data_IF_364748054225
#
_entry.id   IF_364748054225
#
_cell.length_a   1.000
_cell.length_b   1.000
_cell.length_c   1.000
_cell.angle_alpha   90.00
_cell.angle_beta   90.00
_cell.angle_gamma   90.00
#
_symmetry.space_group_name_H-M   'P 1'
#
loop_
_entity.id
_entity.type
_entity.pdbx_description
1 polymer ?
#
# COMPACT_ATOMS: atom_id res chain seq x y z
N UNK A 1 -27.15 -15.11 -15.84
CA UNK A 1 -26.26 -14.82 -14.33
C UNK A 1 -25.54 -13.59 -14.22
N UNK A 2 -26.00 -12.41 -13.92
CA UNK A 2 -25.47 -11.10 -14.09
C UNK A 2 -24.30 -11.26 -13.32
N UNK A 3 -23.64 -10.36 -14.59
CA UNK A 3 -22.13 -9.64 -14.06
C UNK A 3 -22.37 -9.04 -13.13
N UNK A 4 -21.93 -9.31 -11.73
CA UNK A 4 -21.70 -8.24 -10.44
C UNK A 4 -20.61 -7.05 -10.91
N UNK A 5 -21.09 -5.98 -11.35
CA UNK A 5 -20.81 -4.77 -11.50
C UNK A 5 -19.77 -4.04 -10.31
N UNK A 6 -18.29 -4.38 -10.43
CA UNK A 6 -17.43 -3.92 -9.38
C UNK A 6 -17.15 -2.13 -9.47
N UNK A 7 -17.75 -1.49 -8.44
CA UNK A 7 -17.80 0.05 -8.33
C UNK A 7 -16.71 0.68 -7.06
N UNK A 8 -15.77 1.66 -8.00
CA UNK A 8 -15.01 2.43 -7.25
C UNK A 8 -15.52 3.09 -6.17
N UNK A 9 -15.24 3.23 -4.82
CA UNK A 9 -15.67 3.90 -3.29
C UNK A 9 -14.83 4.80 -3.13
N UNK A 10 -13.53 4.70 -3.10
CA UNK A 10 -12.56 5.57 -3.07
C UNK A 10 -11.30 5.14 -3.28
N UNK A 11 -10.76 6.34 -3.47
CA UNK A 11 -8.83 6.00 -3.89
C UNK A 11 -8.26 7.02 -3.00
N UNK A 12 -7.35 5.83 -2.31
CA UNK A 12 -6.20 7.13 -0.71
C UNK A 12 -4.74 6.44 -1.29
N UNK A 13 -3.97 7.68 -1.32
CA UNK A 13 -2.61 8.17 -1.54
C UNK A 13 -2.00 7.96 0.07
N UNK A 14 -0.67 7.49 0.06
CA UNK A 14 0.76 7.86 1.21
C UNK A 14 1.48 7.45 0.51
N UNK A 15 2.56 8.09 0.93
CA UNK A 15 4.11 8.23 0.81
C UNK A 15 4.85 7.39 2.29
N UNK A 16 5.81 6.59 1.80
CA UNK A 16 6.87 6.13 3.09
C UNK A 16 8.09 5.89 2.36
N UNK A 17 9.19 6.22 3.53
CA UNK A 17 10.23 6.53 3.28
C UNK A 17 11.30 5.10 4.03
N UNK A 18 12.10 4.90 3.73
CA UNK A 18 13.18 4.06 4.32
C UNK A 18 14.58 4.75 4.28
N UNK A 19 15.13 5.11 5.29
CA UNK A 19 16.28 6.50 5.38
C UNK A 19 17.40 6.21 5.41
N UNK A 20 17.79 4.48 5.56
CA UNK A 20 18.77 4.15 5.93
C UNK A 20 19.07 3.03 4.40
N UNK A 21 17.56 3.32 4.09
CA UNK A 21 17.49 2.75 2.28
C UNK A 21 17.66 1.03 2.75
N UNK A 22 17.97 0.61 1.41
CA UNK A 22 18.30 -0.92 1.27
C UNK A 22 16.87 -1.95 1.62
N UNK A 23 16.21 -1.08 2.13
CA UNK A 23 14.65 -2.39 1.72
C UNK A 23 13.65 -1.56 1.32
N UNK A 24 13.01 -1.66 0.13
CA UNK A 24 12.27 -0.90 -0.40
C UNK A 24 11.03 -1.66 0.07
N UNK A 25 10.75 -2.90 1.18
CA UNK A 25 9.53 -3.37 1.57
C UNK A 25 9.76 -2.20 2.66
N UNK A 26 10.13 -1.75 3.63
CA UNK A 26 10.00 -0.93 4.47
C UNK A 26 9.28 0.30 3.86
N UNK A 27 9.73 1.06 2.82
CA UNK A 27 9.33 2.51 2.50
C UNK A 27 7.84 1.94 2.18
N UNK A 28 8.01 1.18 1.16
CA UNK A 28 6.21 0.29 1.01
C UNK A 28 5.60 0.42 2.01
N UNK A 29 6.05 -0.20 2.75
CA UNK A 29 5.18 -0.79 4.35
C UNK A 29 4.54 0.86 4.96
N UNK A 30 5.41 1.68 4.89
CA UNK A 30 5.45 2.72 5.25
C UNK A 30 4.01 3.52 4.48
N UNK A 31 4.48 3.64 3.18
CA UNK A 31 3.29 4.48 1.89
C UNK A 31 2.14 4.07 2.07
N UNK A 32 1.69 2.36 2.88
CA UNK A 32 0.59 1.83 2.82
C UNK A 32 -0.67 2.07 4.10
N UNK A 33 0.59 1.92 5.12
CA UNK A 33 0.15 2.96 7.01
C UNK A 33 -0.08 4.01 6.38
N UNK A 34 0.29 4.58 5.52
CA UNK A 34 0.05 6.97 5.81
C UNK A 34 -1.35 6.62 4.70
N UNK A 35 -1.47 5.49 3.88
CA UNK A 35 -2.47 6.06 3.25
C UNK A 35 -3.71 5.50 3.82
N UNK A 36 -4.40 4.52 4.52
CA UNK A 36 -5.16 4.06 5.25
C UNK A 36 -5.09 4.66 6.70
N UNK A 37 -4.30 5.60 7.15
CA UNK A 37 -4.11 6.15 8.51
C UNK A 37 -5.03 7.24 7.86
N UNK A 38 -5.54 7.89 7.25
CA UNK A 38 -6.03 9.08 7.01
C UNK A 38 -7.50 9.53 7.07
N UNK A 39 -8.18 8.01 6.63
CA UNK A 39 -9.96 7.85 6.27
C UNK A 39 -10.20 6.89 7.41
N UNK A 40 -11.75 6.70 7.90
CA UNK A 40 -12.25 5.95 8.34
C UNK A 40 -13.65 5.75 7.80
N UNK A 41 -13.50 4.53 6.67
CA UNK A 41 -14.60 4.46 6.00
C UNK A 41 -16.17 3.81 6.52
N UNK A 42 -16.38 4.71 7.46
CA UNK A 42 -17.83 4.13 7.89
C UNK A 42 -18.60 4.10 7.56
N UNK A 43 -19.08 4.84 6.18
CA UNK A 43 -19.96 4.98 5.17
C UNK A 43 -20.45 3.48 4.62
N UNK A 44 -19.22 2.61 4.61
CA UNK A 44 -19.34 1.02 3.88
C UNK A 44 -20.61 0.39 4.45
N UNK A 45 -20.91 0.51 6.05
CA UNK A 45 -21.73 -0.13 7.27
C UNK A 45 -22.64 0.54 7.51
N UNK A 46 -22.50 2.09 7.56
CA UNK A 46 -23.50 3.26 7.95
C UNK A 46 -24.81 3.70 6.83
N UNK A 47 -23.84 4.19 5.25
CA UNK A 47 -24.76 3.95 4.29
C UNK A 47 -24.73 2.80 3.78
N UNK A 48 -24.29 1.85 2.87
CA UNK A 48 -24.35 1.44 2.26
C UNK A 48 -24.56 -0.30 2.96
N UNK A 49 -24.56 -0.43 4.13
CA UNK A 49 -25.30 -1.53 4.74
C UNK A 49 -24.05 -2.89 4.69
N UNK A 50 -23.08 -2.79 4.08
CA UNK A 50 -22.16 -3.63 4.13
C UNK A 50 -21.60 -4.54 5.27
N UNK A 51 -22.55 -6.06 5.42
CA UNK A 51 -22.68 -7.08 6.35
C UNK A 51 -20.86 -7.47 6.50
N UNK A 52 -20.11 -8.09 5.05
CA UNK A 52 -19.27 -8.87 5.43
C UNK A 52 -18.12 -8.29 4.31
N UNK A 53 -17.72 -7.23 5.09
CA UNK A 53 -16.41 -6.46 4.39
C UNK A 53 -15.21 -7.80 4.05
N UNK A 54 -14.97 -8.30 3.99
CA UNK A 54 -14.01 -9.72 3.29
C UNK A 54 -14.80 -9.93 1.68
N UNK A 55 -16.00 -10.33 1.92
CA UNK A 55 -16.76 -11.10 0.63
C UNK A 55 -17.10 -9.65 0.12
N UNK A 56 -17.40 -8.89 0.12
CA UNK A 56 -18.05 -7.39 -0.53
C UNK A 56 -17.23 -6.49 -0.66
N UNK A 57 -15.76 -6.24 -0.10
CA UNK A 57 -15.25 -5.39 -0.87
C UNK A 57 -14.34 -5.87 -1.75
N UNK A 58 -13.24 -5.22 -2.65
CA UNK A 58 -12.41 -5.24 -3.14
C UNK A 58 -11.21 -4.60 -2.67
N UNK A 59 -9.90 -4.71 -2.51
CA UNK A 59 -9.07 -3.56 -2.43
C UNK A 59 -7.66 -4.38 -3.59
N UNK A 60 -7.29 -2.67 -4.32
CA UNK A 60 -6.68 -2.85 -5.21
C UNK A 60 -5.45 -2.05 -4.92
N UNK A 61 -4.34 -2.29 -4.33
CA UNK A 61 -2.96 -1.77 -3.88
C UNK A 61 -2.40 -1.41 -5.10
N UNK A 62 -1.58 -0.69 -5.62
CA UNK A 62 -0.58 -0.02 -6.75
C UNK A 62 0.44 0.30 -5.43
N UNK A 63 1.88 0.23 -5.51
CA UNK A 63 3.09 0.21 -4.86
C UNK A 63 3.85 0.64 -6.19
N UNK A 64 4.14 2.23 -6.02
CA UNK A 64 5.39 2.50 -6.81
C UNK A 64 6.60 2.87 -6.09
N UNK A 65 7.48 1.76 -6.59
CA UNK A 65 8.85 1.69 -5.57
C UNK A 65 10.51 1.97 -6.97
N UNK A 66 11.35 1.87 -6.72
CA UNK A 66 12.43 1.61 -7.29
C UNK A 66 12.53 0.68 -7.67
N UNK A 67 12.62 -0.49 -6.96
CA UNK A 67 12.43 -1.91 -7.27
C UNK A 67 11.27 -2.79 -7.24
N UNK A 68 10.33 -2.58 -8.06
CA UNK A 68 9.11 -3.03 -7.19
C UNK A 68 9.09 -4.83 -7.71
N UNK A 69 10.08 -5.60 -8.08
CA UNK A 69 10.14 -6.77 -8.57
C UNK A 69 10.54 -7.23 -6.38
N UNK A 70 11.40 -6.75 -5.84
CA UNK A 70 11.64 -6.63 -4.77
C UNK A 70 10.39 -6.68 -3.57
N UNK A 71 9.58 -6.16 -4.07
CA UNK A 71 7.87 -6.18 -2.97
C UNK A 71 7.74 -7.66 -2.61
N UNK A 72 7.30 -7.96 -1.06
CA UNK A 72 6.36 -9.24 -0.75
C UNK A 72 5.41 -8.37 -0.74
N UNK A 73 4.39 -8.46 -1.94
CA UNK A 73 3.12 -8.80 -2.05
C UNK A 73 2.12 -9.61 -0.84
N UNK A 74 2.58 -10.59 -0.39
CA UNK A 74 1.90 -11.40 1.13
C UNK A 74 2.10 -10.11 2.00
N UNK A 75 3.46 -9.81 2.50
CA UNK A 75 3.27 -9.21 3.36
C UNK A 75 2.88 -7.95 3.76
N UNK A 76 2.51 -7.27 2.23
CA UNK A 76 1.83 -6.02 2.01
C UNK A 76 0.51 -6.68 2.68
N UNK A 77 -0.36 -7.08 2.00
CA UNK A 77 -1.56 -7.79 2.35
C UNK A 77 -1.83 -7.45 3.32
N UNK A 78 -1.10 -8.02 4.41
CA UNK A 78 -1.81 -8.56 6.02
C UNK A 78 -1.65 -6.58 6.67
N UNK A 79 -1.15 -6.08 5.89
CA UNK A 79 -1.59 -4.33 6.69
C UNK A 79 -2.95 -3.67 6.36
N UNK A 80 -3.80 -4.61 5.32
CA UNK A 80 -4.94 -3.87 5.05
C UNK A 80 -5.97 -4.81 5.98
N UNK A 81 -6.72 -4.33 6.79
CA UNK A 81 -7.61 -4.93 7.73
C UNK A 81 -8.69 -5.90 7.41
N UNK A 82 -9.02 -5.67 6.03
CA UNK A 82 -10.36 -6.23 5.36
C UNK A 82 -10.53 -6.60 3.80
N UNK A 83 -11.18 -7.35 3.37
CA UNK A 83 -11.62 -7.23 2.02
C UNK A 83 -10.83 -8.28 1.17
N UNK A 84 -10.82 -8.51 -0.20
CA UNK A 84 -10.22 -9.34 -0.91
C UNK A 84 -8.88 -8.52 -1.80
N UNK A 85 -7.95 -8.54 -1.24
CA UNK A 85 -6.78 -7.62 -1.39
C UNK A 85 -6.14 -8.30 -2.83
N UNK A 86 -5.51 -7.46 -3.47
CA UNK A 86 -4.72 -7.31 -4.78
C UNK A 86 -3.73 -6.38 -4.35
N UNK A 87 -2.33 -6.99 -4.71
CA UNK A 87 -0.84 -6.11 -4.55
C UNK A 87 -0.27 -6.05 -6.00
N UNK A 88 -0.44 -4.76 -6.81
CA UNK A 88 0.62 -4.66 -7.86
C UNK A 88 1.96 -3.87 -7.69
N UNK A 89 2.94 -4.34 -7.95
CA UNK A 89 3.74 -3.17 -7.59
C UNK A 89 4.16 -2.93 -8.94
N UNK A 90 4.90 -1.51 -8.78
CA UNK A 90 5.40 -0.98 -10.37
C UNK A 90 6.59 -0.21 -10.26
N UNK A 91 7.45 0.09 -11.25
CA UNK A 91 8.68 0.98 -11.53
C UNK A 91 8.52 2.68 -10.77
N UNK A 92 8.94 3.23 -10.71
CA UNK A 92 8.86 4.57 -10.03
C UNK A 92 9.29 4.87 -8.38
N UNK A 93 8.55 5.75 -7.43
CA UNK A 93 9.17 6.06 -6.35
C UNK A 93 10.70 7.03 -6.18
N UNK A 94 11.37 7.06 -5.20
CA UNK A 94 12.81 7.76 -5.51
C UNK A 94 13.71 6.58 -5.03
N UNK A 95 14.81 6.88 -5.51
CA UNK A 95 15.89 6.68 -4.88
C UNK A 95 17.20 7.18 -4.91
N UNK A 96 17.60 8.10 -3.54
CA UNK A 96 18.41 8.90 -3.21
C UNK A 96 19.67 8.84 -2.77
N UNK A 97 20.95 9.92 -2.57
CA UNK A 97 21.63 9.34 -1.56
C UNK A 97 21.24 10.22 0.06
N UNK A 98 21.52 9.58 1.16
CA UNK A 98 21.07 10.37 2.57
C UNK A 98 22.56 10.09 2.84
N UNK A 99 22.82 9.25 3.94
CA UNK A 99 23.39 9.47 5.25
C UNK A 99 24.23 7.52 5.39
N UNK A 100 25.44 7.53 5.34
CA UNK A 100 26.02 5.93 5.89
C UNK A 100 26.38 5.83 7.13
N UNK A 101 26.00 5.54 8.02
CA UNK A 101 25.66 4.87 9.24
C UNK A 101 26.03 3.14 9.65
N UNK A 102 27.18 2.91 8.93
CA UNK A 102 28.09 1.27 9.28
C UNK A 102 27.38 1.13 10.74
N UNK A 103 27.18 1.74 12.11
CA UNK A 103 27.05 1.59 13.22
C UNK A 103 25.47 1.30 13.57
N UNK A 104 24.57 1.67 12.30
CA UNK A 104 23.19 1.01 12.07
C UNK A 104 22.55 0.06 11.12
N UNK A 105 23.67 -0.82 11.17
CA UNK A 105 23.77 -1.27 9.93
C UNK A 105 23.88 -0.99 8.37
N UNK A 106 24.14 -0.24 8.10
CA UNK A 106 23.76 0.34 6.60
C UNK A 106 24.97 -0.34 5.97
N UNK A 107 24.49 -0.85 4.91
CA UNK A 107 25.50 -1.26 3.15
C UNK A 107 25.74 0.22 2.57
N UNK A 108 24.47 0.65 2.06
CA UNK A 108 25.00 1.76 1.73
C UNK A 108 24.31 3.27 2.03
N UNK A 109 24.49 4.61 1.61
CA UNK A 109 24.23 5.88 2.00
C UNK A 109 22.33 5.56 1.18
N UNK A 110 21.61 5.05 0.44
CA UNK A 110 20.71 5.21 0.29
C UNK A 110 19.43 5.81 0.88
N UNK A 111 18.13 6.35 0.53
CA UNK A 111 17.05 6.42 0.76
C UNK A 111 16.47 5.82 -0.45
N UNK A 112 15.13 5.11 0.10
CA UNK A 112 14.11 4.44 -0.73
C UNK A 112 12.64 5.10 -0.24
N UNK A 113 12.39 5.38 -1.27
CA UNK A 113 10.50 5.94 -1.36
C UNK A 113 10.22 4.99 -2.05
N UNK A 114 8.47 5.15 -1.71
CA UNK A 114 7.77 4.64 -2.13
C UNK A 114 6.10 5.48 -2.17
N UNK A 115 5.14 5.18 -2.49
CA UNK A 115 4.11 5.95 -3.15
C UNK A 115 2.97 4.23 -3.07
N UNK A 116 1.99 4.53 -2.40
CA UNK A 116 1.15 3.62 -2.13
C UNK A 116 -0.01 4.15 -3.01
N UNK A 117 -0.46 3.87 -3.68
CA UNK A 117 -2.15 3.92 -3.90
C UNK A 117 -3.10 2.96 -3.97
N UNK A 118 -4.13 2.93 -3.06
CA UNK A 118 -4.99 2.10 -2.54
C UNK A 118 -6.80 2.82 -3.41
N UNK A 119 -7.32 1.51 -4.24
CA UNK A 119 -8.33 1.64 -4.60
C UNK A 119 -9.49 1.41 -3.64
N UNK A 120 -10.24 1.44 -3.19
CA UNK A 120 -11.42 0.66 -2.71
C UNK A 120 -12.31 0.24 -3.68
N UNK A 121 -12.79 -1.15 -4.24
CA UNK A 121 -14.09 -1.14 -4.80
C UNK A 121 -15.19 -2.09 -4.48
N UNK A 122 -16.40 -1.90 -4.19
CA UNK A 122 -17.57 -2.48 -3.63
C UNK A 122 -17.91 -3.86 -4.87
N UNK A 123 -18.33 -4.81 -4.67
CA UNK A 123 -18.91 -5.42 -5.07
C UNK A 123 -20.51 -5.25 -5.67
#
# INVERSE_FOLDING_TARGET
>A
MGVKLIKRYIIEFGLGMDFHGQDVNKAAHKAVLDAISKSCLCGLKEILGIKDMNKDIVVNVILSTTQPEKIDKEKIKTYLPVGEVKVQSVSGGLNVPGIFIPEFGDSDNSIEVAIACIEVYIK
#
